data_IF_669574501303
#
_entry.id   IF_669574501303
#
_cell.length_a   1.000
_cell.length_b   1.000
_cell.length_c   1.000
_cell.angle_alpha   90.00
_cell.angle_beta   90.00
_cell.angle_gamma   90.00
#
_symmetry.space_group_name_H-M   'P 1'
#
loop_
_entity.id
_entity.type
_entity.pdbx_description
1 polymer ?
#
# COMPACT_ATOMS: atom_id res chain seq x y z
N UNK A 1 15.08 19.79 -1.75
CA UNK A 1 13.53 20.54 -1.76
C UNK A 1 12.83 19.93 -0.91
N UNK A 2 11.25 20.29 -0.88
CA UNK A 2 10.28 20.47 0.59
C UNK A 2 9.85 18.87 0.46
N UNK A 3 9.63 18.52 -1.07
CA UNK A 3 9.11 17.38 -1.56
C UNK A 3 10.19 16.16 -1.47
N UNK A 4 11.56 16.43 -1.54
CA UNK A 4 12.33 15.41 -1.08
C UNK A 4 12.75 15.17 0.58
N UNK A 5 12.45 16.15 0.97
CA UNK A 5 12.23 15.81 2.62
C UNK A 5 11.47 15.00 3.11
N UNK A 6 9.74 15.22 2.27
CA UNK A 6 8.55 14.63 2.68
C UNK A 6 8.75 13.30 2.10
N UNK A 7 9.53 13.12 1.03
CA UNK A 7 9.84 11.57 0.48
C UNK A 7 11.00 10.91 1.24
N UNK A 8 12.00 11.34 1.98
CA UNK A 8 12.87 10.69 2.87
C UNK A 8 11.74 10.46 3.93
N UNK A 9 10.71 11.27 4.47
CA UNK A 9 10.50 11.25 5.93
C UNK A 9 9.17 9.74 5.50
N UNK A 10 8.93 9.49 4.52
CA UNK A 10 7.33 8.38 4.03
C UNK A 10 8.90 7.40 4.03
N UNK A 11 9.64 7.23 3.49
CA UNK A 11 11.17 6.02 3.55
C UNK A 11 11.07 5.95 5.63
N UNK A 12 11.69 6.61 5.81
CA UNK A 12 11.89 6.53 7.60
C UNK A 12 10.57 6.22 8.18
N UNK A 13 9.74 6.52 8.04
CA UNK A 13 8.06 6.22 8.52
C UNK A 13 7.83 4.76 8.11
N UNK A 14 7.70 4.17 6.87
CA UNK A 14 8.10 2.83 6.96
C UNK A 14 8.69 2.14 7.58
N UNK A 15 10.29 2.73 7.41
CA UNK A 15 11.32 1.74 8.39
C UNK A 15 10.95 1.57 9.84
N UNK A 16 10.39 2.61 10.60
CA UNK A 16 10.08 2.60 12.01
C UNK A 16 8.51 2.07 12.48
N UNK A 17 7.75 1.31 11.10
CA UNK A 17 6.39 1.07 11.09
C UNK A 17 6.90 -0.87 11.21
N UNK A 18 6.20 -1.30 12.06
CA UNK A 18 5.95 -2.26 12.22
C UNK A 18 5.00 -3.38 11.75
N UNK A 19 5.53 -3.66 10.70
CA UNK A 19 4.27 -4.60 9.83
C UNK A 19 3.85 -6.14 10.53
N UNK A 20 2.81 -5.88 11.15
CA UNK A 20 2.41 -6.92 12.00
C UNK A 20 1.38 -7.51 10.95
N UNK A 21 1.13 -8.83 10.42
CA UNK A 21 0.13 -9.42 9.77
C UNK A 21 -0.83 -10.18 10.26
N UNK A 22 -2.08 -9.97 10.35
CA UNK A 22 -3.08 -10.37 11.35
C UNK A 22 -2.95 -12.38 11.73
N UNK A 23 -2.60 -12.98 10.04
CA UNK A 23 -2.57 -14.11 9.58
C UNK A 23 -4.01 -14.46 9.70
N UNK A 24 -5.32 -14.05 9.61
CA UNK A 24 -6.54 -14.42 9.66
C UNK A 24 -7.09 -14.06 8.42
N UNK A 25 -7.87 -15.29 8.00
CA UNK A 25 -8.66 -15.32 6.72
C UNK A 25 -9.79 -14.20 6.57
N UNK A 26 -9.53 -13.77 5.19
CA UNK A 26 -10.37 -12.10 4.83
C UNK A 26 -9.34 -10.97 5.48
N UNK A 27 -8.75 -11.07 6.69
CA UNK A 27 -8.27 -9.96 6.95
C UNK A 27 -7.21 -9.64 6.55
N UNK A 28 -6.27 -10.34 6.36
CA UNK A 28 -5.16 -10.07 5.66
C UNK A 28 -4.78 -9.12 4.29
N UNK A 29 -6.17 -9.46 3.35
CA UNK A 29 -6.21 -8.58 2.31
C UNK A 29 -6.44 -6.78 2.90
N UNK A 30 -7.46 -7.12 3.43
CA UNK A 30 -7.54 -5.87 4.18
C UNK A 30 -6.85 -5.05 4.53
N UNK A 31 -6.12 -5.28 5.28
CA UNK A 31 -4.89 -4.97 6.63
C UNK A 31 -4.13 -4.66 5.73
N UNK A 32 -3.48 -5.48 4.91
CA UNK A 32 -1.90 -5.01 3.69
C UNK A 32 -3.36 -4.06 2.68
N UNK A 33 -4.22 -3.78 2.30
CA UNK A 33 -4.72 -3.12 0.98
C UNK A 33 -4.65 -1.39 2.10
N UNK A 34 -5.18 -1.36 3.52
CA UNK A 34 -5.55 -0.51 4.20
C UNK A 34 -3.82 -0.07 4.54
N UNK A 35 -2.53 -0.45 4.52
CA UNK A 35 -1.35 -0.22 4.45
C UNK A 35 -0.87 0.61 3.34
N UNK A 36 -1.43 -0.17 2.47
CA UNK A 36 -0.87 0.26 1.03
C UNK A 36 -1.54 1.54 0.52
N UNK A 37 -3.09 1.85 1.10
CA UNK A 37 -3.34 2.62 0.53
C UNK A 37 -3.64 3.55 1.70
N UNK A 38 -3.84 3.90 3.17
CA UNK A 38 -4.05 4.84 3.99
C UNK A 38 -2.88 5.89 3.85
N UNK A 39 -1.70 5.39 4.20
CA UNK A 39 -0.71 5.95 4.39
C UNK A 39 -0.31 6.95 3.06
N UNK A 40 -0.27 6.72 2.04
CA UNK A 40 -0.32 7.04 1.01
C UNK A 40 -1.18 8.22 0.45
N UNK A 41 -2.62 8.23 0.75
CA UNK A 41 -3.64 9.64 0.90
C UNK A 41 -3.05 10.21 2.24
N UNK A 42 -2.82 9.99 3.07
CA UNK A 42 -2.48 11.10 3.62
C UNK A 42 -1.21 11.63 3.53
N UNK A 43 0.31 11.31 3.40
CA UNK A 43 0.84 12.37 2.64
C UNK A 43 0.67 12.61 1.50
N UNK A 44 -0.07 12.48 0.70
CA UNK A 44 -1.04 13.13 -0.72
C UNK A 44 -1.81 14.49 -0.36
N UNK A 45 -2.38 13.76 0.97
CA UNK A 45 -3.08 15.40 1.81
C UNK A 45 -2.46 16.84 2.68
N UNK A 46 -1.63 15.63 3.18
CA UNK A 46 -0.14 16.43 3.54
C UNK A 46 0.57 17.34 3.12
N UNK A 47 0.79 16.88 1.35
CA UNK A 47 1.62 17.07 0.49
C UNK A 47 1.08 18.68 -0.09
N UNK A 48 -0.87 18.26 0.11
CA UNK A 48 -1.56 19.22 -0.35
C UNK A 48 -1.56 20.61 0.32
N UNK A 49 -1.41 20.11 1.59
CA UNK A 49 -2.20 21.23 2.60
C UNK A 49 -1.01 21.99 3.20
N UNK A 50 0.37 21.92 2.67
CA UNK A 50 1.55 22.47 2.86
C UNK A 50 1.97 23.06 1.79
N UNK A 51 1.14 23.15 0.84
CA UNK A 51 1.77 24.37 -0.26
C UNK A 51 0.55 25.28 -0.18
N UNK A 52 1.22 26.42 0.39
CA UNK A 52 1.03 27.54 0.42
C UNK A 52 0.21 28.44 -0.95
N UNK A 53 -0.19 27.75 -2.00
CA UNK A 53 -1.12 28.33 -2.73
C UNK A 53 -2.43 27.76 -2.84
N UNK A 54 -2.66 26.72 -1.85
CA UNK A 54 -3.66 25.79 -2.09
C UNK A 54 -4.99 26.56 -1.71
N UNK A 55 -4.82 27.45 -0.45
CA UNK A 55 -5.76 28.59 -0.01
C UNK A 55 -6.48 29.67 -1.25
N UNK A 56 -4.97 29.98 -2.04
CA UNK A 56 -5.21 31.03 -3.10
C UNK A 56 -6.21 30.40 -4.19
N UNK A 57 -5.94 28.79 -4.30
CA UNK A 57 -6.57 28.10 -5.75
C UNK A 57 -7.76 27.86 -4.80
N UNK A 58 -7.87 27.83 -4.03
CA UNK A 58 -9.50 27.37 -3.28
C UNK A 58 -10.43 28.76 -3.65
N UNK A 59 -9.57 30.18 -3.07
CA UNK A 59 -10.67 30.77 -3.01
C UNK A 59 -10.87 31.19 -4.65
N UNK A 60 -10.08 30.77 -5.47
CA UNK A 60 -10.24 31.35 -6.72
C UNK A 60 -11.34 30.31 -7.43
N UNK A 61 -10.75 29.06 -6.78
CA UNK A 61 -12.16 28.12 -7.08
C UNK A 61 -13.95 28.15 -6.94
N UNK A 62 -13.96 29.21 -5.80
CA UNK A 62 -15.12 29.50 -4.93
C UNK A 62 -15.62 30.66 -5.81
N UNK A 63 -14.78 31.29 -6.51
CA UNK A 63 -15.33 32.75 -7.25
C UNK A 63 -16.67 32.48 -8.34
N UNK A 64 -17.72 32.97 -8.15
CA UNK A 64 -18.75 32.45 -9.47
C UNK A 64 -17.89 32.57 -10.89
N UNK A 65 -18.68 32.10 -11.67
CA UNK A 65 -17.34 32.47 -12.90
C UNK A 65 -17.86 33.54 -13.89
N UNK A 66 -17.04 34.25 -14.01
CA UNK A 66 -16.83 35.69 -15.04
C UNK A 66 -16.18 36.64 -13.60
N UNK A 67 -16.19 36.42 -12.19
CA UNK A 67 -15.03 37.20 -11.43
C UNK A 67 -13.98 36.51 -10.88
N UNK A 68 -13.32 35.25 -11.68
CA UNK A 68 -12.19 34.48 -11.68
C UNK A 68 -10.87 35.44 -12.43
N UNK A 69 -10.24 35.75 -12.04
CA UNK A 69 -8.99 36.69 -12.22
C UNK A 69 -8.04 35.54 -13.20
N UNK A 70 -8.41 34.34 -12.96
CA UNK A 70 -7.35 33.66 -13.51
C UNK A 70 -8.18 32.36 -14.58
N UNK A 71 -7.55 32.34 -15.64
CA UNK A 71 -7.92 31.21 -16.87
C UNK A 71 -8.27 30.15 -16.27
N UNK A 72 -9.71 29.64 -16.49
CA UNK A 72 -9.51 28.25 -15.84
C UNK A 72 -8.50 27.02 -16.36
N UNK A 73 -8.23 27.47 -17.47
CA UNK A 73 -7.05 26.84 -17.86
C UNK A 73 -5.67 26.75 -17.28
N UNK A 74 -5.06 28.14 -16.67
CA UNK A 74 -3.92 28.06 -15.57
C UNK A 74 -4.00 27.36 -14.18
N UNK A 75 -5.54 27.79 -13.25
CA UNK A 75 -5.58 27.12 -12.69
C UNK A 75 -5.84 25.77 -12.32
N UNK A 76 -5.98 25.19 -13.17
CA UNK A 76 -5.77 23.40 -13.77
C UNK A 76 -4.34 22.70 -14.01
N UNK A 77 -4.05 24.01 -14.46
CA UNK A 77 -2.25 23.83 -14.60
C UNK A 77 -1.42 24.25 -13.56
N UNK A 78 -1.50 25.01 -12.72
CA UNK A 78 -1.29 25.04 -11.13
C UNK A 78 -1.64 24.30 -10.40
N UNK A 79 -3.16 23.31 -10.59
CA UNK A 79 -3.48 22.55 -10.02
C UNK A 79 -2.41 21.02 -9.98
N UNK A 80 -2.73 21.03 -11.31
CA UNK A 80 -1.87 19.96 -11.80
C UNK A 80 -0.04 20.10 -11.17
N UNK A 81 0.47 20.96 -11.54
CA UNK A 81 1.80 20.77 -11.02
C UNK A 81 2.33 20.86 -9.63
N UNK A 82 0.55 21.40 -8.57
CA UNK A 82 0.95 20.59 -7.59
C UNK A 82 0.96 19.30 -6.76
N UNK A 83 -0.21 18.85 -7.70
CA UNK A 83 -0.69 17.19 -7.46
C UNK A 83 0.61 16.76 -8.11
N UNK A 84 1.52 16.94 -9.49
CA UNK A 84 2.72 15.96 -9.38
C UNK A 84 3.84 16.15 -8.24
N UNK A 85 3.69 17.48 -7.61
CA UNK A 85 4.53 17.28 -6.67
C UNK A 85 4.32 17.04 -4.72
N UNK A 86 3.07 16.64 -5.24
CA UNK A 86 2.52 16.41 -3.69
C UNK A 86 2.32 14.64 -3.94
N UNK A 87 2.28 14.08 -5.69
CA UNK A 87 2.87 12.85 -5.77
C UNK A 87 3.84 12.14 -5.27
N UNK A 88 4.97 12.41 -5.28
CA UNK A 88 6.18 11.78 -5.10
C UNK A 88 6.00 11.31 -3.70
N UNK A 89 5.66 11.79 -2.89
CA UNK A 89 5.98 11.06 -1.37
C UNK A 89 4.78 9.61 -1.10
N UNK A 90 3.79 10.08 -1.93
CA UNK A 90 2.84 8.33 -1.79
C UNK A 90 3.21 7.51 -2.86
N UNK A 91 4.24 7.99 -3.96
CA UNK A 91 4.72 6.77 -4.73
C UNK A 91 6.06 6.06 -4.35
N UNK A 92 6.94 6.73 -3.59
CA UNK A 92 7.92 6.48 -2.61
C UNK A 92 7.50 5.72 -1.51
N UNK A 93 6.71 5.92 -0.84
CA UNK A 93 5.88 5.08 0.22
C UNK A 93 5.31 3.58 -0.66
N UNK A 94 4.77 3.58 -1.88
CA UNK A 94 4.22 2.70 -2.43
C UNK A 94 4.94 1.66 -2.70
N UNK A 95 6.60 2.28 -3.11
CA UNK A 95 7.32 1.97 -4.04
C UNK A 95 8.66 0.63 -3.04
N UNK A 96 8.54 1.54 -1.36
CA UNK A 96 9.29 1.62 -0.48
C UNK A 96 8.39 0.24 0.28
N UNK A 97 7.33 -0.07 0.11
CA UNK A 97 6.28 -0.89 0.53
C UNK A 97 6.27 -2.24 0.13
N UNK A 98 6.46 -1.97 -1.36
CA UNK A 98 6.47 -3.23 -2.26
C UNK A 98 7.78 -3.96 -2.31
N UNK A 99 8.70 -2.73 -2.44
CA UNK A 99 10.03 -3.65 -2.09
C UNK A 99 10.10 -4.62 -1.04
N UNK A 100 9.64 -4.16 -0.17
CA UNK A 100 9.73 -5.10 1.16
C UNK A 100 9.18 -6.17 1.10
N UNK A 101 7.89 -6.14 -0.25
CA UNK A 101 7.36 -7.49 -0.40
C UNK A 101 6.32 -8.22 1.13
N UNK A 102 6.88 -7.78 2.37
CA UNK A 102 5.54 -8.34 3.43
C UNK A 102 4.00 -8.06 3.01
N UNK A 103 3.72 -6.44 2.65
CA UNK A 103 2.42 -6.24 2.70
C UNK A 103 1.77 -7.17 1.47
N UNK A 104 2.32 -7.40 0.44
CA UNK A 104 1.91 -7.87 -0.72
C UNK A 104 1.66 -9.25 -0.50
N UNK A 105 3.22 -10.08 0.32
CA UNK A 105 2.91 -11.40 0.65
C UNK A 105 1.52 -11.84 1.84
N UNK A 106 1.02 -10.75 2.76
CA UNK A 106 0.37 -10.42 3.44
C UNK A 106 -0.94 -10.90 2.66
N UNK A 107 -1.40 -9.83 1.72
CA UNK A 107 -2.39 -9.46 0.79
C UNK A 107 -2.53 -10.48 0.22
N UNK A 108 -1.94 -11.49 -0.78
CA UNK A 108 -2.05 -12.57 -1.09
C UNK A 108 -1.98 -13.57 -1.04
N UNK A 109 -1.42 -14.33 -0.11
CA UNK A 109 -1.53 -15.52 0.38
C UNK A 109 -2.12 -16.56 0.54
N UNK A 110 -3.27 -15.96 0.52
CA UNK A 110 -4.79 -16.94 0.38
C UNK A 110 -5.27 -17.01 -0.69
N UNK A 111 -4.80 -16.57 -1.78
CA UNK A 111 -4.91 -16.70 -3.34
C UNK A 111 -3.99 -17.46 -4.39
N UNK A 112 -2.44 -17.96 -3.55
CA UNK A 112 -2.00 -18.80 -4.19
C UNK A 112 -2.38 -19.82 -4.49
N UNK A 113 -2.11 -20.42 -5.54
CA UNK A 113 -2.58 -21.73 -6.08
C UNK A 113 -1.82 -23.17 -5.64
N UNK A 114 -2.50 -23.96 -4.65
CA UNK A 114 -2.01 -25.10 -4.38
C UNK A 114 -1.03 -25.95 -5.21
N UNK A 115 -1.52 -25.69 -6.27
CA UNK A 115 -0.60 -25.81 -7.42
C UNK A 115 0.73 -26.01 -7.77
N UNK A 116 1.22 -24.78 -7.10
CA UNK A 116 2.43 -24.09 -7.00
C UNK A 116 3.06 -24.50 -5.60
N UNK A 117 2.46 -25.16 -5.01
CA UNK A 117 2.77 -25.39 -3.31
C UNK A 117 4.11 -26.83 -3.13
N UNK A 118 3.72 -27.11 -4.24
CA UNK A 118 5.02 -28.32 -4.49
C UNK A 118 3.69 -29.78 -3.83
N UNK A 119 4.29 -30.82 -4.22
CA UNK A 119 3.70 -32.06 -4.39
C UNK A 119 3.54 -33.10 -3.03
N UNK A 120 4.59 -32.49 -2.21
CA UNK A 120 5.01 -32.90 -0.74
C UNK A 120 3.65 -31.79 0.22
N UNK A 121 3.49 -31.02 0.14
CA UNK A 121 2.38 -30.45 0.67
C UNK A 121 1.34 -31.38 0.72
N UNK A 122 0.38 -31.38 1.87
CA UNK A 122 -0.94 -31.87 2.50
C UNK A 122 -2.21 -31.11 1.46
N UNK A 123 -1.59 -30.25 0.96
CA UNK A 123 -2.89 -29.31 0.25
C UNK A 123 -3.67 -29.65 -0.65
N UNK A 124 -3.38 -31.09 -1.18
CA UNK A 124 -4.19 -31.42 -2.44
C UNK A 124 -5.75 -32.06 -2.05
N UNK A 125 -5.38 -32.60 -1.14
CA UNK A 125 -6.56 -33.17 0.02
C UNK A 125 -7.13 -32.38 0.91
N UNK A 126 -7.44 -31.38 0.92
CA UNK A 126 -7.64 -30.51 1.92
C UNK A 126 -9.53 -29.71 1.47
N UNK A 127 -10.06 -29.53 2.14
CA UNK A 127 -11.50 -28.63 1.95
C UNK A 127 -10.88 -27.08 1.91
N UNK A 128 -10.96 -26.58 1.25
CA UNK A 128 -11.19 -24.91 0.50
C UNK A 128 -11.45 -24.15 2.08
N UNK A 129 -12.25 -23.85 2.94
CA UNK A 129 -11.92 -23.05 4.14
C UNK A 129 -10.81 -23.69 5.08
N UNK A 130 -10.18 -24.68 4.96
CA UNK A 130 -9.31 -25.14 5.90
C UNK A 130 -7.85 -24.82 4.86
N UNK A 131 -7.57 -24.63 4.02
CA UNK A 131 -6.98 -24.05 3.07
C UNK A 131 -6.71 -22.90 3.17
N UNK A 132 -7.73 -22.34 2.75
CA UNK A 132 -7.55 -20.65 3.01
C UNK A 132 -6.69 -19.97 4.51
N UNK A 133 -7.54 -21.10 5.88
CA UNK A 133 -7.01 -21.00 7.28
C UNK A 133 -5.41 -21.15 6.90
N UNK A 134 -4.61 -22.17 6.46
CA UNK A 134 -3.06 -22.59 6.23
C UNK A 134 -2.82 -21.43 5.59
N UNK A 135 -2.76 -21.05 4.21
CA UNK A 135 -2.54 -20.40 2.85
C UNK A 135 -2.75 -18.80 4.30
N UNK A 136 -3.70 -18.47 5.16
CA UNK A 136 -3.82 -17.01 5.79
C UNK A 136 -2.41 -17.23 7.02
N UNK A 137 -1.74 -18.01 7.56
CA UNK A 137 -0.79 -18.16 8.20
C UNK A 137 0.46 -18.32 7.60
N UNK A 138 0.89 -18.37 6.18
CA UNK A 138 1.95 -18.48 5.13
C UNK A 138 2.67 -16.90 6.12
N UNK A 139 2.59 -15.85 6.11
CA UNK A 139 3.18 -14.47 6.78
C UNK A 139 3.99 -14.88 7.97
N UNK A 140 3.29 -15.56 8.87
CA UNK A 140 3.30 -15.51 10.16
C UNK A 140 4.44 -16.99 10.54
N UNK A 141 5.49 -16.64 10.97
CA UNK A 141 6.83 -17.50 11.02
C UNK A 141 6.42 -19.07 12.15
N UNK A 142 5.90 -18.02 12.75
CA UNK A 142 5.80 -18.67 14.67
C UNK A 142 4.36 -19.63 14.52
N UNK A 143 3.46 -19.52 13.74
CA UNK A 143 2.15 -20.47 13.35
C UNK A 143 2.03 -21.28 12.53
N UNK A 144 3.55 -21.65 11.77
CA UNK A 144 3.20 -22.68 11.07
C UNK A 144 4.42 -23.81 11.40
N UNK A 145 3.63 -25.33 11.19
CA UNK A 145 4.36 -26.46 11.77
C UNK A 145 5.18 -27.16 10.67
N UNK A 146 6.05 -27.85 11.39
CA UNK A 146 7.20 -28.17 10.27
C UNK A 146 7.21 -28.29 9.17
N UNK A 147 5.80 -28.90 9.01
CA UNK A 147 5.74 -29.95 7.50
C UNK A 147 5.67 -29.00 6.38
N UNK A 148 4.64 -27.59 7.05
CA UNK A 148 3.99 -26.51 6.05
C UNK A 148 5.76 -25.51 5.51
N UNK A 149 6.80 -25.69 6.72
CA UNK A 149 8.12 -24.96 6.12
C UNK A 149 7.96 -24.84 4.53
N UNK A 150 8.25 -25.77 3.95
CA UNK A 150 9.14 -25.90 3.10
C UNK A 150 7.97 -25.12 2.00
N UNK A 151 6.61 -25.43 2.13
CA UNK A 151 5.55 -25.25 1.39
C UNK A 151 5.54 -23.17 1.32
N UNK A 152 5.89 -23.13 2.49
CA UNK A 152 6.05 -21.34 3.16
C UNK A 152 7.12 -20.81 2.19
N UNK A 153 8.32 -21.13 2.09
CA UNK A 153 9.49 -20.81 1.62
C UNK A 153 8.87 -20.74 -0.01
N UNK A 154 8.62 -21.95 -0.80
CA UNK A 154 7.50 -21.63 -1.40
C UNK A 154 7.10 -20.79 -2.14
N UNK A 155 6.15 -20.57 -1.11
CA UNK A 155 4.81 -19.49 -1.47
C UNK A 155 5.18 -18.04 -1.28
N UNK A 156 6.24 -17.86 -0.03
CA UNK A 156 7.02 -16.86 -0.30
C UNK A 156 8.20 -16.64 -1.06
N UNK A 157 8.52 -17.09 -2.30
CA UNK A 157 9.65 -17.11 -2.97
C UNK A 157 8.64 -16.69 -4.59
N UNK A 158 7.20 -17.39 -4.53
CA UNK A 158 6.55 -16.76 -5.78
C UNK A 158 5.51 -15.69 -5.72
N UNK A 159 5.68 -15.20 -4.01
CA UNK A 159 5.13 -13.99 -4.16
C UNK A 159 5.97 -12.83 -3.84
#
# INVERSE_FOLDING_TARGET
GICSIMALASAQMYSAFDFSCPCLPGYNAVYSAGILLTPPLVLFLLGLAMNSNVSMLAEEWKRPPGRQAEDPAVLRCMFCSMAQRALIAPVVWVAVTLLDGKCFLCALCTAVPVTMLGKGSVAPGLPRPELTRLLARVPCPEVCDGDWLLAREVAVCYL
#
